data_IF_761895359890
#
_entry.id   IF_761895359890
#
_cell.length_a   1.000
_cell.length_b   1.000
_cell.length_c   1.000
_cell.angle_alpha   90.00
_cell.angle_beta   90.00
_cell.angle_gamma   90.00
#
_symmetry.space_group_name_H-M   'P 1'
#
loop_
_entity.id
_entity.type
_entity.pdbx_description
1 polymer ?
#
# COMPACT_ATOMS: atom_id res chain seq x y z
N UNK A 1 -1.97 -57.13 26.58
CA UNK A 1 -1.89 -55.39 25.96
C UNK A 1 -2.93 -54.73 25.28
N UNK A 2 -3.52 -54.08 25.16
CA UNK A 2 -4.49 -53.94 24.66
C UNK A 2 -4.37 -52.05 24.28
N UNK A 3 -4.81 -51.90 23.04
CA UNK A 3 -4.34 -50.03 22.46
C UNK A 3 -5.76 -49.54 22.94
N UNK A 4 -6.38 -48.34 23.10
CA UNK A 4 -7.52 -48.08 23.03
C UNK A 4 -7.73 -46.74 22.13
N UNK A 5 -8.50 -46.01 21.23
CA UNK A 5 -8.36 -44.84 20.64
C UNK A 5 -9.52 -43.68 21.15
N UNK A 6 -10.19 -44.23 22.09
CA UNK A 6 -12.04 -43.68 22.57
C UNK A 6 -11.85 -43.65 23.75
N UNK A 7 -12.28 -42.18 24.25
CA UNK A 7 -12.73 -42.13 25.91
C UNK A 7 -13.73 -43.65 26.03
N UNK A 8 -13.77 -44.02 27.08
CA UNK A 8 -14.67 -45.00 27.47
C UNK A 8 -14.06 -45.61 28.73
N UNK A 9 -14.45 -46.58 29.66
CA UNK A 9 -14.52 -47.11 30.88
C UNK A 9 -14.39 -48.86 30.52
N UNK A 10 -12.74 -49.42 30.53
CA UNK A 10 -11.96 -50.34 29.93
C UNK A 10 -11.87 -51.09 31.00
N UNK A 11 -12.57 -52.28 31.56
CA UNK A 11 -12.51 -53.33 32.37
C UNK A 11 -11.91 -55.00 31.80
N UNK A 12 -11.24 -55.52 32.70
CA UNK A 12 -10.69 -56.37 32.55
C UNK A 12 -11.02 -57.55 33.88
N UNK A 13 -11.14 -58.66 33.14
CA UNK A 13 -11.38 -59.72 34.36
C UNK A 13 -10.17 -60.79 33.74
N UNK A 14 -9.52 -61.39 35.13
CA UNK A 14 -8.62 -61.92 35.16
C UNK A 14 -8.77 -63.00 35.67
N UNK A 15 -9.06 -64.69 35.42
CA UNK A 15 -9.22 -65.91 35.68
C UNK A 15 -8.26 -66.75 35.31
N UNK A 16 -8.06 -67.64 36.85
CA UNK A 16 -6.98 -68.31 36.60
C UNK A 16 -7.54 -70.01 36.59
N UNK A 17 -6.45 -71.37 36.43
CA UNK A 17 -6.70 -72.37 35.84
C UNK A 17 -7.80 -72.70 37.27
N UNK A 18 -7.89 -72.33 37.92
CA UNK A 18 -9.09 -72.79 39.22
C UNK A 18 -10.51 -72.08 39.16
N UNK A 19 -10.86 -71.39 37.85
CA UNK A 19 -11.88 -70.26 37.88
C UNK A 19 -11.68 -69.03 39.00
N UNK A 20 -10.93 -69.10 40.02
CA UNK A 20 -10.84 -67.22 40.65
C UNK A 20 -10.64 -66.50 39.39
N UNK A 21 -11.84 -65.60 39.82
CA UNK A 21 -11.57 -64.18 39.17
C UNK A 21 -11.20 -63.03 39.51
N UNK A 22 -10.55 -61.95 39.32
CA UNK A 22 -10.63 -60.74 39.94
C UNK A 22 -10.66 -59.80 38.45
N UNK A 23 -11.40 -58.73 38.64
CA UNK A 23 -11.61 -57.79 37.75
C UNK A 23 -11.44 -56.26 38.02
N UNK A 24 -10.72 -55.46 37.12
CA UNK A 24 -10.46 -54.23 37.81
C UNK A 24 -10.71 -53.22 36.24
N UNK A 25 -11.00 -51.69 36.51
CA UNK A 25 -11.86 -51.10 35.74
C UNK A 25 -10.25 -49.51 35.39
N UNK A 26 -10.52 -49.10 34.45
CA UNK A 26 -10.30 -47.47 33.87
C UNK A 26 -10.84 -47.06 33.44
N UNK A 27 -11.11 -45.65 33.56
CA UNK A 27 -11.26 -44.53 32.50
C UNK A 27 -10.75 -44.09 32.24
N UNK A 28 -10.92 -44.38 30.75
CA UNK A 28 -9.95 -43.78 29.75
C UNK A 28 -10.53 -41.80 28.98
N UNK A 29 -9.93 -41.17 29.20
CA UNK A 29 -10.43 -39.63 29.19
C UNK A 29 -9.59 -39.40 27.56
N UNK A 30 -9.97 -39.07 26.57
CA UNK A 30 -9.37 -38.85 25.19
C UNK A 30 -9.82 -36.96 25.47
N UNK A 31 -8.56 -35.87 25.19
CA UNK A 31 -8.96 -35.07 24.89
C UNK A 31 -8.82 -34.41 23.68
N UNK A 32 -9.48 -33.72 22.80
CA UNK A 32 -9.35 -32.99 21.49
C UNK A 32 -7.88 -31.93 21.48
N UNK A 33 -6.88 -32.17 20.56
CA UNK A 33 -6.08 -31.19 20.31
C UNK A 33 -6.66 -29.68 20.03
N UNK A 34 -5.82 -29.07 19.96
CA UNK A 34 -6.20 -27.79 19.42
C UNK A 34 -5.79 -27.59 17.95
N UNK A 35 -6.81 -26.75 17.21
CA UNK A 35 -7.09 -26.72 16.12
C UNK A 35 -6.40 -25.79 15.33
N UNK A 36 -5.91 -25.61 14.28
CA UNK A 36 -5.17 -24.77 13.13
C UNK A 36 -6.36 -23.68 12.89
N UNK A 37 -6.08 -22.46 13.26
CA UNK A 37 -6.63 -20.88 12.84
C UNK A 37 -6.26 -19.99 12.07
N UNK A 38 -4.54 -20.40 12.12
CA UNK A 38 -3.67 -19.28 11.46
C UNK A 38 -4.00 -19.84 9.43
N UNK A 39 -3.26 -18.56 8.80
CA UNK A 39 -3.75 -18.98 7.51
C UNK A 39 -2.56 -18.09 7.15
N UNK A 40 -1.80 -18.08 6.34
CA UNK A 40 -0.83 -17.36 5.19
C UNK A 40 -0.88 -15.87 4.87
N UNK A 41 -0.54 -14.42 5.21
CA UNK A 41 -1.04 -13.23 5.06
C UNK A 41 -0.16 -13.07 3.92
N UNK A 42 -0.38 -12.26 2.96
CA UNK A 42 0.06 -11.32 2.15
C UNK A 42 -0.22 -9.77 1.52
N UNK A 43 0.15 -8.80 2.44
CA UNK A 43 -0.71 -7.50 2.18
C UNK A 43 0.69 -6.69 2.72
N UNK A 44 -0.16 -5.28 1.83
CA UNK A 44 1.30 -3.96 1.59
C UNK A 44 1.68 -3.68 3.53
N UNK A 45 2.52 -3.02 3.70
CA UNK A 45 3.69 -2.96 4.69
C UNK A 45 2.65 -1.74 5.74
N UNK A 46 1.86 -0.98 5.07
CA UNK A 46 0.80 -0.22 5.41
C UNK A 46 -0.47 -0.92 6.17
N UNK A 47 -0.75 -2.19 5.88
CA UNK A 47 -1.57 -2.47 6.34
C UNK A 47 -1.47 -3.21 7.33
N UNK A 48 -1.94 -3.47 8.97
CA UNK A 48 -1.88 -4.39 9.89
C UNK A 48 -2.16 -5.33 10.01
N UNK A 49 -1.38 -6.10 10.43
CA UNK A 49 -2.01 -7.97 9.90
C UNK A 49 -1.97 -8.24 11.95
N UNK A 50 -2.85 -8.88 11.74
CA UNK A 50 -3.30 -9.89 12.94
C UNK A 50 -3.31 -11.02 12.92
N UNK A 51 -2.42 -12.15 13.36
CA UNK A 51 -2.50 -13.46 13.41
C UNK A 51 -3.28 -13.66 15.12
N UNK A 52 -4.30 -14.84 14.93
CA UNK A 52 -5.19 -15.39 15.80
C UNK A 52 -5.16 -16.47 16.42
N UNK A 53 -4.54 -17.23 17.11
CA UNK A 53 -4.41 -18.75 17.46
C UNK A 53 -5.45 -19.44 17.52
N UNK A 54 -6.76 -18.85 18.20
CA UNK A 54 -7.50 -19.13 18.19
C UNK A 54 -7.84 -19.98 19.30
N UNK A 55 -8.43 -20.92 19.33
CA UNK A 55 -8.61 -21.86 20.76
C UNK A 55 -8.55 -21.59 22.05
N UNK A 56 -9.89 -20.67 22.03
CA UNK A 56 -10.02 -19.83 23.62
C UNK A 56 -10.07 -20.92 24.07
N UNK A 57 -9.54 -20.08 25.61
CA UNK A 57 -9.05 -20.60 27.18
C UNK A 57 -7.92 -21.39 26.68
N UNK A 58 -6.79 -21.58 25.83
CA UNK A 58 -5.59 -21.99 25.81
C UNK A 58 -5.22 -21.22 26.45
N UNK A 59 -3.86 -21.84 26.31
CA UNK A 59 -2.69 -21.27 26.52
C UNK A 59 -1.62 -20.74 25.18
N UNK A 60 -0.79 -19.92 25.08
CA UNK A 60 0.00 -19.80 24.06
C UNK A 60 1.01 -19.17 23.88
N UNK A 61 2.02 -19.78 23.08
CA UNK A 61 3.26 -19.58 22.89
C UNK A 61 4.38 -18.84 21.74
N UNK A 62 4.27 -17.80 21.39
CA UNK A 62 4.47 -17.60 19.93
C UNK A 62 6.14 -18.33 20.00
N UNK A 63 6.77 -18.03 18.70
CA UNK A 63 8.02 -18.35 18.39
C UNK A 63 9.00 -17.17 18.37
N UNK A 64 7.99 -15.77 18.26
CA UNK A 64 8.46 -14.43 19.40
C UNK A 64 8.36 -13.95 20.74
N UNK A 65 8.41 -14.90 21.39
CA UNK A 65 7.83 -15.56 23.04
C UNK A 65 6.67 -14.43 23.28
N UNK A 66 5.69 -13.91 22.74
CA UNK A 66 4.66 -13.76 23.52
C UNK A 66 3.46 -15.10 23.32
N UNK A 67 2.71 -14.33 24.38
CA UNK A 67 2.02 -15.26 24.99
C UNK A 67 0.36 -14.94 24.95
N UNK A 68 0.62 -13.98 24.06
CA UNK A 68 -1.12 -13.46 24.03
C UNK A 68 -1.93 -14.25 22.67
N UNK A 69 -3.28 -14.40 22.80
CA UNK A 69 -4.20 -15.64 21.75
C UNK A 69 -3.67 -14.56 20.51
N UNK A 70 -3.84 -13.52 20.16
CA UNK A 70 -3.47 -12.96 19.03
C UNK A 70 -2.09 -11.80 19.08
N UNK A 71 -1.15 -11.90 17.68
CA UNK A 71 -0.31 -10.78 17.57
C UNK A 71 -0.32 -10.40 16.50
N UNK A 72 0.39 -8.96 16.62
CA UNK A 72 0.25 -8.05 15.62
C UNK A 72 1.76 -8.12 14.59
N UNK A 73 2.46 -8.71 13.86
CA UNK A 73 3.54 -8.85 12.95
C UNK A 73 3.86 -7.54 12.21
N UNK A 74 4.91 -6.79 12.38
CA UNK A 74 5.28 -5.62 11.91
C UNK A 74 6.67 -6.10 10.77
N UNK A 75 6.93 -7.26 10.83
CA UNK A 75 8.36 -7.95 9.68
C UNK A 75 7.84 -9.19 9.06
N UNK A 76 8.03 -9.36 7.67
CA UNK A 76 7.49 -10.67 6.87
C UNK A 76 8.66 -11.40 7.64
N UNK A 77 7.87 -12.69 7.68
CA UNK A 77 8.30 -14.14 8.25
C UNK A 77 7.88 -15.09 8.56
N UNK A 78 8.06 -16.21 8.74
CA UNK A 78 7.42 -17.34 9.68
C UNK A 78 6.92 -16.88 11.01
N UNK A 79 6.18 -17.18 11.31
CA UNK A 79 5.52 -17.33 12.90
C UNK A 79 4.69 -18.51 13.22
N UNK A 80 5.17 -19.09 13.95
CA UNK A 80 4.92 -20.47 14.55
C UNK A 80 4.17 -20.27 16.10
N UNK A 81 3.33 -20.83 16.28
CA UNK A 81 2.38 -20.63 17.89
C UNK A 81 2.16 -22.20 18.42
N UNK A 82 2.87 -22.55 19.62
CA UNK A 82 2.49 -23.29 20.25
C UNK A 82 1.21 -23.24 21.12
N UNK A 83 0.16 -23.60 20.95
CA UNK A 83 -1.40 -23.98 21.64
C UNK A 83 -1.62 -24.90 22.51
N UNK A 84 -1.86 -24.45 24.03
CA UNK A 84 -2.34 -25.85 24.91
C UNK A 84 -3.29 -25.25 25.24
N UNK A 85 -4.08 -26.78 25.31
CA UNK A 85 -5.69 -26.47 26.12
C UNK A 85 -5.78 -26.93 27.80
N UNK A 86 -6.49 -26.29 28.03
CA UNK A 86 -6.49 -26.48 29.74
C UNK A 86 -6.63 -27.94 30.08
N UNK A 87 -6.41 -28.85 29.46
CA UNK A 87 -6.42 -30.36 29.37
C UNK A 87 -4.78 -30.98 29.27
N UNK A 88 -3.97 -29.70 29.01
CA UNK A 88 -2.54 -29.69 28.48
C UNK A 88 -2.01 -30.93 27.42
N UNK A 89 -3.10 -31.13 26.30
CA UNK A 89 -2.94 -31.01 24.76
C UNK A 89 -2.41 -30.04 24.39
N UNK A 90 -1.78 -30.08 23.43
CA UNK A 90 -0.73 -29.16 22.72
C UNK A 90 -0.38 -29.76 21.21
N UNK A 91 -0.78 -28.62 20.56
CA UNK A 91 0.17 -28.37 18.99
C UNK A 91 0.76 -27.27 18.54
N UNK A 92 1.27 -27.32 17.47
CA UNK A 92 2.05 -26.29 16.26
C UNK A 92 1.13 -26.24 15.68
N UNK A 93 0.92 -24.85 15.38
CA UNK A 93 1.03 -23.92 13.80
C UNK A 93 1.71 -22.62 13.75
N UNK A 94 1.57 -22.77 12.20
CA UNK A 94 2.65 -21.83 11.55
C UNK A 94 1.57 -21.27 10.23
N UNK A 95 2.35 -19.42 10.38
CA UNK A 95 1.26 -18.90 9.18
C UNK A 95 2.76 -18.33 8.83
N UNK A 96 3.17 -18.01 7.45
CA UNK A 96 3.67 -16.94 6.51
C UNK A 96 3.11 -15.32 6.52
N UNK A 97 3.85 -14.56 6.90
CA UNK A 97 3.35 -13.02 6.69
C UNK A 97 4.30 -12.42 5.77
N UNK A 98 3.93 -12.09 4.51
CA UNK A 98 4.90 -11.31 3.59
C UNK A 98 3.90 -9.75 3.39
N UNK A 99 4.95 -9.23 4.03
CA UNK A 99 4.82 -7.29 3.61
C UNK A 99 5.33 -6.79 2.66
N UNK A 100 4.65 -6.63 2.26
CA UNK A 100 4.93 -6.06 0.56
C UNK A 100 5.21 -4.91 0.82
N UNK A 101 6.51 -4.04 0.20
CA UNK A 101 6.69 -2.46 0.12
C UNK A 101 5.84 -1.63 -0.58
N UNK A 102 5.60 -0.56 0.08
CA UNK A 102 4.96 0.23 0.00
C UNK A 102 5.04 1.34 -1.73
N UNK A 103 4.29 0.92 -2.21
CA UNK A 103 4.94 2.47 -3.25
C UNK A 103 4.53 3.72 -2.56
N UNK A 104 5.22 4.77 -3.83
CA UNK A 104 4.85 6.24 -3.43
C UNK A 104 4.89 6.54 -4.48
N UNK A 105 4.42 7.67 -5.07
CA UNK A 105 4.42 8.62 -5.86
C UNK A 105 4.10 10.05 -5.67
N UNK A 106 4.68 11.07 -6.47
CA UNK A 106 4.74 12.48 -6.54
C UNK A 106 4.90 13.08 -7.77
N UNK A 107 3.99 13.51 -8.16
CA UNK A 107 3.97 14.47 -9.35
C UNK A 107 4.77 15.70 -9.45
N UNK A 108 4.89 16.47 -8.09
CA UNK A 108 4.95 17.67 -7.46
C UNK A 108 4.06 18.48 -7.58
N UNK A 109 3.98 20.00 -7.22
CA UNK A 109 3.25 20.76 -7.20
C UNK A 109 2.51 21.38 -8.33
N UNK A 110 1.05 21.69 -8.72
CA UNK A 110 0.77 22.79 -9.47
C UNK A 110 1.24 23.44 -10.07
N UNK A 111 1.34 23.26 -11.94
CA UNK A 111 2.22 24.04 -12.28
C UNK A 111 1.04 25.03 -13.72
N UNK A 112 1.77 25.98 -14.02
CA UNK A 112 1.38 26.92 -15.12
C UNK A 112 2.41 26.81 -16.42
N UNK A 113 1.81 26.38 -17.67
CA UNK A 113 2.46 26.47 -18.95
C UNK A 113 2.41 27.47 -19.67
N UNK A 114 2.98 28.56 -20.40
CA UNK A 114 2.76 28.89 -21.25
C UNK A 114 2.15 28.55 -22.50
N UNK A 115 1.45 28.77 -23.16
CA UNK A 115 0.85 28.65 -24.73
C UNK A 115 1.81 27.83 -25.43
N UNK A 116 2.39 26.38 -25.92
CA UNK A 116 2.82 26.10 -26.71
C UNK A 116 4.25 24.97 -26.09
N UNK A 117 3.80 25.68 -24.63
CA UNK A 117 5.28 24.49 -24.10
C UNK A 117 4.68 23.29 -23.39
N UNK A 118 5.51 22.44 -23.01
CA UNK A 118 5.13 21.21 -22.30
C UNK A 118 5.73 20.72 -21.27
N UNK A 119 5.71 20.22 -20.64
CA UNK A 119 5.96 19.43 -19.42
C UNK A 119 5.89 17.83 -19.31
N UNK A 120 7.46 17.34 -18.97
CA UNK A 120 7.53 15.62 -18.70
C UNK A 120 6.74 15.71 -17.19
N UNK A 121 5.50 14.62 -16.97
CA UNK A 121 5.37 14.43 -15.58
C UNK A 121 6.15 13.23 -15.72
N UNK A 122 7.00 12.69 -14.61
CA UNK A 122 7.36 11.16 -14.46
C UNK A 122 6.73 10.80 -12.66
N UNK A 123 6.17 9.18 -13.00
CA UNK A 123 5.76 9.11 -11.68
C UNK A 123 6.85 8.24 -10.99
N UNK A 124 8.52 8.26 -11.18
CA UNK A 124 9.17 7.71 -11.03
C UNK A 124 8.80 5.92 -10.85
N UNK A 125 9.56 5.46 -9.84
CA UNK A 125 9.43 4.37 -9.41
C UNK A 125 9.66 3.59 -10.97
N UNK A 126 11.02 3.19 -11.01
CA UNK A 126 11.28 2.31 -12.21
C UNK A 126 10.85 0.54 -12.28
N UNK A 127 10.13 0.04 -13.16
CA UNK A 127 10.14 -1.38 -13.36
C UNK A 127 8.26 -1.87 -12.72
N UNK A 128 7.96 -0.79 -11.93
CA UNK A 128 6.28 -0.92 -12.05
C UNK A 128 5.54 -0.63 -13.00
N UNK A 129 4.10 -0.51 -12.86
CA UNK A 129 3.27 -0.30 -13.85
C UNK A 129 2.29 0.73 -13.57
N UNK A 130 1.55 1.39 -14.46
CA UNK A 130 1.49 2.97 -14.51
C UNK A 130 -0.02 3.10 -15.65
N UNK A 131 -0.92 3.08 -14.58
CA UNK A 131 -2.08 4.31 -15.44
C UNK A 131 -2.72 5.54 -14.94
N UNK A 132 -2.17 5.98 -15.96
CA UNK A 132 -2.37 7.84 -16.26
C UNK A 132 -4.06 8.28 -16.57
N UNK A 133 -4.29 9.01 -16.07
CA UNK A 133 -5.96 9.43 -16.09
C UNK A 133 -5.84 9.78 -17.83
N UNK A 134 -5.08 10.13 -18.59
CA UNK A 134 -5.33 9.91 -19.85
C UNK A 134 -5.33 8.47 -21.26
N UNK A 135 -5.15 7.31 -20.09
CA UNK A 135 -5.01 6.22 -20.43
C UNK A 135 -3.38 5.28 -20.74
N UNK A 136 -2.32 6.54 -20.60
CA UNK A 136 -0.83 6.34 -20.92
C UNK A 136 -0.44 5.39 -19.71
N UNK A 137 0.17 4.31 -20.35
CA UNK A 137 0.74 3.51 -19.02
C UNK A 137 2.15 3.13 -19.02
N UNK A 138 3.19 4.28 -19.54
CA UNK A 138 4.56 4.61 -19.32
C UNK A 138 4.71 5.42 -17.46
N UNK A 139 6.13 5.75 -17.91
CA UNK A 139 6.69 5.70 -16.87
C UNK A 139 6.11 7.45 -16.87
N UNK A 140 6.63 7.81 -18.05
CA UNK A 140 5.83 9.27 -18.18
C UNK A 140 5.56 9.67 -19.03
N UNK A 141 4.98 10.99 -18.85
CA UNK A 141 4.28 11.50 -20.22
C UNK A 141 4.21 12.76 -20.45
N UNK A 142 4.48 13.43 -21.68
CA UNK A 142 4.50 14.50 -22.09
C UNK A 142 3.16 14.92 -21.93
N UNK A 143 2.84 16.07 -21.68
CA UNK A 143 1.50 16.85 -21.55
C UNK A 143 1.89 18.61 -22.00
N UNK A 144 0.81 19.07 -22.93
CA UNK A 144 0.94 20.66 -23.34
C UNK A 144 -0.52 21.30 -23.08
N UNK A 145 -1.26 20.60 -22.64
CA UNK A 145 -2.54 21.08 -22.08
C UNK A 145 -3.17 21.24 -21.03
N UNK A 146 -4.08 22.43 -20.39
CA UNK A 146 -4.58 22.28 -18.99
C UNK A 146 -5.48 21.07 -18.89
N UNK A 147 -5.44 21.06 -18.04
CA UNK A 147 -6.19 19.72 -17.35
C UNK A 147 -5.42 19.13 -15.57
N UNK A 148 -6.66 18.51 -14.97
CA UNK A 148 -6.07 17.26 -14.34
C UNK A 148 -5.66 16.09 -14.52
N UNK A 149 -4.37 15.63 -14.53
CA UNK A 149 -3.43 14.41 -14.81
C UNK A 149 -3.27 14.01 -13.16
N UNK A 150 -3.69 12.75 -13.23
CA UNK A 150 -3.19 11.84 -12.72
C UNK A 150 -2.58 10.21 -12.84
N UNK A 151 -2.02 9.67 -11.84
CA UNK A 151 -1.29 8.30 -12.17
C UNK A 151 -1.57 7.13 -10.97
N UNK A 152 -1.67 6.30 -11.36
CA UNK A 152 -1.88 4.97 -10.03
C UNK A 152 -0.75 4.46 -10.63
N UNK A 153 0.29 4.52 -9.40
CA UNK A 153 1.81 3.54 -10.04
C UNK A 153 1.14 2.13 -8.77
N UNK A 154 1.60 0.84 -9.48
CA UNK A 154 1.38 -0.38 -9.05
C UNK A 154 2.96 -1.37 -8.97
N UNK A 155 3.07 -2.07 -8.06
CA UNK A 155 3.70 -3.15 -7.65
C UNK A 155 2.72 -4.81 -8.00
N UNK A 156 1.97 -4.38 -8.37
CA UNK A 156 1.16 -5.62 -8.10
C UNK A 156 0.13 -6.16 -7.01
N UNK A 157 0.42 -5.73 -6.10
CA UNK A 157 -0.27 -5.69 -4.97
C UNK A 157 -0.95 -4.54 -3.78
N UNK A 158 0.48 -3.30 -3.80
CA UNK A 158 -0.21 -2.26 -3.78
C UNK A 158 0.33 -1.17 -4.59
N UNK A 159 -0.74 0.14 -4.52
CA UNK A 159 -0.61 1.03 -5.20
C UNK A 159 -0.74 2.27 -4.39
N UNK A 160 -0.09 3.21 -5.31
CA UNK A 160 -0.11 4.94 -4.88
C UNK A 160 -0.71 5.70 -6.02
N UNK A 161 -1.60 6.58 -5.75
CA UNK A 161 -1.65 7.39 -6.71
C UNK A 161 -1.77 8.87 -6.57
N UNK A 162 -1.19 10.42 -7.66
CA UNK A 162 -1.22 11.16 -7.14
C UNK A 162 -1.53 12.10 -8.39
N UNK A 163 -1.94 13.15 -8.35
CA UNK A 163 -2.30 14.21 -9.01
C UNK A 163 -1.69 15.61 -9.24
N UNK A 164 -1.43 16.07 -10.28
CA UNK A 164 -1.16 17.21 -10.67
C UNK A 164 -2.48 18.38 -11.65
N UNK A 165 -2.23 19.69 -11.46
CA UNK A 165 -3.07 20.38 -12.34
C UNK A 165 -1.99 21.33 -12.89
N UNK A 166 -2.71 20.96 -14.55
CA UNK A 166 -1.86 21.76 -15.16
C UNK A 166 -2.89 23.04 -15.78
N UNK A 167 -2.16 24.49 -15.44
CA UNK A 167 -2.61 25.38 -16.35
C UNK A 167 -1.37 26.00 -17.52
N UNK A 168 -2.44 26.18 -18.30
CA UNK A 168 -2.02 26.98 -19.44
C UNK A 168 -2.56 28.64 -19.98
N UNK A 169 -1.45 28.92 -19.84
CA UNK A 169 -1.63 30.66 -20.03
C UNK A 169 -1.09 30.88 -21.40
N UNK A 170 -1.89 31.75 -22.28
CA UNK A 170 -2.12 32.30 -23.37
C UNK A 170 -0.49 33.17 -23.48
N UNK A 171 0.35 33.25 -23.86
CA UNK A 171 1.18 34.03 -24.72
C UNK A 171 0.79 35.38 -24.60
N UNK A 172 1.92 36.56 -24.02
CA UNK A 172 1.56 38.02 -24.45
C UNK A 172 1.62 38.00 -26.37
N UNK A 173 0.66 38.71 -26.58
CA UNK A 173 0.46 39.41 -28.06
C UNK A 173 1.30 40.15 -28.40
N UNK A 174 1.92 40.23 -29.81
CA UNK A 174 2.47 41.55 -29.89
C UNK A 174 1.66 42.07 -30.66
N UNK A 175 1.35 43.69 -30.10
CA UNK A 175 0.61 44.63 -30.85
C UNK A 175 0.97 45.77 -31.65
N UNK A 176 2.68 45.70 -31.38
CA UNK A 176 3.30 46.69 -32.10
C UNK A 176 2.98 46.77 -33.68
N UNK A 177 2.90 47.33 -34.16
CA UNK A 177 3.23 47.73 -35.75
C UNK A 177 3.47 48.82 -36.37
N UNK A 178 4.46 48.83 -37.71
CA UNK A 178 5.24 49.48 -38.22
C UNK A 178 4.97 51.27 -38.45
N UNK A 179 5.12 52.42 -37.79
CA UNK A 179 4.33 53.65 -37.78
C UNK A 179 5.53 54.03 -38.73
N UNK A 180 4.97 55.47 -39.31
CA UNK A 180 5.71 56.04 -39.97
C UNK A 180 5.05 57.93 -39.89
N UNK A 181 5.86 58.61 -39.30
CA UNK A 181 4.92 59.82 -39.29
C UNK A 181 6.17 60.58 -39.78
N UNK A 182 5.38 62.35 -39.42
CA UNK A 182 6.34 62.80 -40.17
C UNK A 182 7.24 63.92 -39.24
N UNK A 183 8.64 64.16 -38.90
CA UNK A 183 9.42 65.00 -38.09
C UNK A 183 8.76 65.52 -36.81
N UNK A 184 9.12 65.53 -35.62
CA UNK A 184 8.10 66.47 -34.71
C UNK A 184 6.86 65.52 -33.54
N UNK A 185 6.16 64.93 -34.62
CA UNK A 185 5.23 64.46 -34.26
C UNK A 185 5.44 63.29 -32.97
N UNK A 186 5.32 63.78 -31.71
CA UNK A 186 5.48 62.36 -30.47
C UNK A 186 4.52 60.96 -31.34
N UNK A 187 5.01 59.73 -31.02
CA UNK A 187 4.73 58.92 -31.39
C UNK A 187 4.47 57.93 -29.59
N UNK A 188 3.24 57.52 -28.81
CA UNK A 188 3.42 57.03 -28.40
C UNK A 188 3.19 55.39 -28.23
N UNK A 189 4.05 54.49 -28.29
CA UNK A 189 3.82 53.17 -28.48
C UNK A 189 3.37 51.92 -27.62
N UNK A 190 2.51 51.23 -27.48
CA UNK A 190 1.83 50.61 -26.19
C UNK A 190 2.09 49.00 -26.61
N UNK A 191 2.43 48.55 -25.99
CA UNK A 191 3.39 46.84 -26.08
C UNK A 191 1.77 46.05 -25.33
N UNK A 192 0.81 46.81 -25.18
CA UNK A 192 -0.55 46.11 -24.36
C UNK A 192 -0.12 45.20 -23.39
N UNK A 193 -0.95 43.94 -23.07
CA UNK A 193 -0.78 43.12 -22.27
C UNK A 193 -0.62 43.58 -20.75
N UNK A 194 -2.04 43.82 -20.42
CA UNK A 194 -1.62 44.70 -18.94
C UNK A 194 -1.79 42.95 -17.91
N UNK A 195 -0.45 43.86 -16.65
CA UNK A 195 -0.33 42.85 -16.20
C UNK A 195 1.08 42.19 -16.09
N UNK A 196 1.66 42.69 -16.81
CA UNK A 196 2.97 41.64 -17.64
C UNK A 196 4.25 42.56 -17.29
N UNK A 197 5.36 42.47 -17.52
CA UNK A 197 6.33 43.14 -17.53
C UNK A 197 6.99 43.18 -18.47
N UNK A 198 7.69 44.65 -18.83
CA UNK A 198 8.22 45.11 -20.35
C UNK A 198 9.34 45.52 -20.21
N UNK A 199 10.16 45.21 -21.10
CA UNK A 199 11.35 45.70 -21.29
C UNK A 199 11.76 46.38 -23.04
N UNK A 200 12.01 47.47 -22.85
CA UNK A 200 12.05 47.94 -24.20
C UNK A 200 13.50 48.12 -24.35
N UNK A 201 14.08 48.38 -25.32
CA UNK A 201 15.26 49.01 -26.05
C UNK A 201 16.08 50.18 -25.75
N UNK A 202 15.07 50.91 -25.34
CA UNK A 202 14.96 52.23 -24.42
C UNK A 202 15.49 52.20 -23.39
N UNK A 203 15.43 50.86 -22.52
CA UNK A 203 15.41 50.81 -21.10
C UNK A 203 14.32 51.06 -20.32
N UNK A 204 13.13 51.37 -20.62
CA UNK A 204 11.99 51.08 -19.95
C UNK A 204 11.08 49.88 -19.80
N UNK A 205 10.72 49.92 -18.70
CA UNK A 205 10.06 48.88 -17.88
C UNK A 205 8.22 48.97 -17.99
N UNK A 206 7.85 50.40 -18.36
CA UNK A 206 6.45 50.52 -18.38
C UNK A 206 5.56 49.80 -19.46
N UNK A 207 4.57 50.11 -19.83
CA UNK A 207 3.45 50.00 -20.78
C UNK A 207 3.68 50.24 -22.08
N UNK A 208 3.95 51.60 -21.86
CA UNK A 208 3.97 52.61 -23.00
C UNK A 208 5.17 53.65 -22.99
N UNK A 209 5.30 53.53 -23.92
CA UNK A 209 6.46 54.62 -24.25
C UNK A 209 6.49 55.50 -25.34
N UNK A 210 7.13 57.09 -25.29
CA UNK A 210 6.65 57.97 -26.54
C UNK A 210 7.86 58.66 -26.82
#
# INVERSE_FOLDING_TARGET
QITVTSSGNYSVTVTNTNNCSASDAVQVNLNSLPIDALNDVTTCATTSVTLDAGNTGSTYLWSNGLTSRTIQPTTSGAYSVTVTTAQNCSSTFDAVVTLIPTVSVSLGADTTLCAGNSVILDAGNPGLSYAWSNGATTRTITVDQAGLYSVTVSNGSCNATDAITIAVQAAPTDPLQDETRCVGIPITLDAANPGCTYAWSTGSTAQTIT
#
